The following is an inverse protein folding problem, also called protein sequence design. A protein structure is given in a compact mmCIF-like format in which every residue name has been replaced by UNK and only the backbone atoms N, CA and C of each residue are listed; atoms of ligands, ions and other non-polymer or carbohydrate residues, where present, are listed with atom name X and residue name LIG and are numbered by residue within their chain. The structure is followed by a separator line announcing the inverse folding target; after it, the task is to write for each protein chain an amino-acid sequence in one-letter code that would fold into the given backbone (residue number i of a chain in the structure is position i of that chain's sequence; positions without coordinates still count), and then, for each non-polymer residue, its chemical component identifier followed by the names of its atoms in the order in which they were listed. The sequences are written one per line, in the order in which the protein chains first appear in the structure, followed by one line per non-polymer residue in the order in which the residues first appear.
data_IF_533417371186
#
_entry.id   IF_533417371186
#
_cell.length_a   1.000
_cell.length_b   1.000
_cell.length_c   1.000
_cell.angle_alpha   90.00
_cell.angle_beta   90.00
_cell.angle_gamma   90.00
#
_symmetry.space_group_name_H-M   'P 1'
#
loop_
_entity.id
_entity.type
_entity.pdbx_description
1 polymer ?
#
# COMPACT_ATOMS: atom_id res chain seq x y z
N UNK A 1 9.29 -23.10 11.34
CA UNK A 1 7.97 -22.64 10.66
C UNK A 1 7.35 -21.39 10.83
N UNK A 2 7.94 -20.25 10.08
CA UNK A 2 7.09 -18.95 10.20
C UNK A 2 5.44 -19.41 9.90
N UNK A 3 4.15 -18.91 10.67
CA UNK A 3 3.05 -19.21 10.62
C UNK A 3 3.10 -18.14 9.35
N UNK A 4 3.04 -17.56 8.01
CA UNK A 4 3.27 -16.96 7.16
C UNK A 4 0.93 -16.93 7.40
N UNK A 5 0.56 -15.70 6.88
CA UNK A 5 -0.91 -15.53 6.37
C UNK A 5 -1.43 -16.20 5.23
N UNK A 6 -2.02 -16.94 5.22
CA UNK A 6 -2.88 -17.41 3.51
C UNK A 6 -2.59 -16.28 2.57
N UNK A 7 -3.74 -15.34 3.41
CA UNK A 7 -4.11 -14.15 2.46
C UNK A 7 -2.43 -13.08 2.19
N UNK A 8 -1.61 -13.08 3.04
CA UNK A 8 0.04 -12.40 2.78
C UNK A 8 0.73 -13.24 1.23
N UNK A 9 0.41 -14.34 1.69
CA UNK A 9 0.64 -15.29 0.80
C UNK A 9 0.10 -15.37 -0.55
N UNK A 10 -1.12 -15.43 -0.91
CA UNK A 10 -1.44 -15.37 -2.05
C UNK A 10 -1.66 -13.71 -2.63
N UNK A 11 -1.50 -12.59 -1.81
CA UNK A 11 -1.19 -11.14 -2.24
C UNK A 11 0.31 -10.81 -2.74
N UNK A 12 1.05 -11.66 -2.63
CA UNK A 12 2.58 -11.62 -2.67
C UNK A 12 2.59 -12.65 -4.02
N UNK A 13 1.92 -13.60 -4.34
CA UNK A 13 1.79 -14.17 -5.42
C UNK A 13 1.08 -13.44 -6.39
N UNK A 14 0.42 -13.08 -6.30
CA UNK A 14 -0.64 -12.09 -7.20
C UNK A 14 0.43 -10.74 -7.68
N UNK A 15 1.25 -9.86 -6.91
CA UNK A 15 1.68 -8.95 -6.96
C UNK A 15 2.76 -9.67 -7.87
N UNK A 16 3.80 -11.14 -7.91
CA UNK A 16 4.93 -11.44 -8.54
C UNK A 16 4.10 -11.85 -10.18
N UNK A 17 2.78 -12.38 -10.49
CA UNK A 17 2.33 -12.63 -11.24
C UNK A 17 1.76 -11.66 -12.00
N UNK A 18 1.37 -10.44 -11.70
CA UNK A 18 1.33 -9.47 -12.12
C UNK A 18 2.51 -8.40 -12.83
N UNK A 19 3.19 -8.28 -11.85
CA UNK A 19 4.90 -7.84 -11.84
C UNK A 19 5.43 -8.49 -13.59
N UNK A 20 5.70 -9.79 -13.74
CA UNK A 20 5.49 -10.96 -14.65
C UNK A 20 5.28 -10.32 -16.02
N UNK A 21 3.72 -10.11 -15.85
CA UNK A 21 2.95 -10.71 -16.90
C UNK A 21 2.55 -8.53 -17.46
N UNK A 22 2.44 -8.00 -17.06
CA UNK A 22 2.66 -6.30 -17.36
C UNK A 22 4.19 -5.77 -17.34
N UNK A 23 5.06 -6.00 -16.40
CA UNK A 23 6.55 -5.40 -16.86
C UNK A 23 6.71 -4.87 -15.65
N UNK A 24 5.52 -4.46 -14.68
CA UNK A 24 5.80 -3.44 -13.69
C UNK A 24 6.29 -3.76 -12.29
N UNK A 25 8.22 -3.12 -12.51
CA UNK A 25 9.07 -3.33 -11.63
C UNK A 25 8.40 -3.25 -10.32
N UNK A 26 7.67 -2.00 -10.22
CA UNK A 26 6.86 -1.85 -8.48
C UNK A 26 6.57 -2.92 -7.72
N UNK A 27 5.68 -3.74 -8.96
CA UNK A 27 4.89 -4.79 -7.82
C UNK A 27 5.97 -6.15 -7.57
N UNK A 28 6.60 -5.85 -8.31
CA UNK A 28 7.80 -6.81 -7.77
C UNK A 28 8.36 -6.07 -6.55
N UNK A 29 8.72 -4.93 -6.93
CA UNK A 29 9.58 -4.41 -5.43
C UNK A 29 8.88 -4.30 -4.44
N UNK A 30 7.65 -4.19 -4.33
CA UNK A 30 6.60 -4.25 -3.14
C UNK A 30 6.31 -5.93 -2.29
N UNK A 31 5.99 -6.99 -3.86
CA UNK A 31 6.24 -8.13 -3.12
C UNK A 31 7.73 -8.74 -2.74
N UNK A 32 8.53 -8.33 -3.29
CA UNK A 32 9.84 -8.63 -1.98
C UNK A 32 10.31 -7.79 -1.08
N UNK A 33 9.31 -6.58 -0.78
CA UNK A 33 9.12 -6.06 0.49
C UNK A 33 8.08 -7.40 1.50
N UNK A 34 7.37 -7.66 0.67
CA UNK A 34 6.78 -8.24 1.67
C UNK A 34 6.82 -9.91 1.94
N UNK A 35 7.88 -10.44 1.25
CA UNK A 35 7.75 -11.77 1.50
C UNK A 35 9.42 -11.89 2.64
N UNK A 36 9.71 -10.53 3.23
CA UNK A 36 10.73 -10.27 4.46
C UNK A 36 9.65 -10.78 5.57
N UNK A 37 10.60 -10.37 6.77
CA UNK A 37 9.39 -10.81 7.78
C UNK A 37 8.88 -9.55 8.37
N UNK A 38 7.66 -9.90 8.73
CA UNK A 38 6.27 -8.72 8.98
C UNK A 38 7.05 -7.83 9.96
N UNK A 39 7.84 -8.02 10.61
CA UNK A 39 8.55 -7.25 11.94
C UNK A 39 9.18 -6.31 10.83
N UNK A 40 9.97 -6.47 9.82
CA UNK A 40 10.16 -5.56 8.54
C UNK A 40 9.22 -4.62 7.54
N UNK A 41 8.11 -4.77 7.56
CA UNK A 41 6.94 -4.43 6.48
C UNK A 41 7.12 -2.98 6.93
N UNK A 42 6.34 -2.14 6.07
CA UNK A 42 6.32 -0.68 6.38
C UNK A 42 5.16 -0.07 6.89
N UNK A 43 5.28 0.61 8.53
CA UNK A 43 4.85 1.13 9.33
C UNK A 43 4.04 2.51 9.43
N UNK A 44 3.30 3.07 8.32
CA UNK A 44 3.18 4.45 7.53
C UNK A 44 2.01 5.30 8.37
N UNK A 45 2.59 6.20 9.11
CA UNK A 45 1.42 7.21 9.94
C UNK A 45 1.20 8.17 8.66
N UNK A 46 -0.27 8.82 8.76
CA UNK A 46 -0.91 9.62 8.13
C UNK A 46 -0.18 10.57 7.66
N UNK A 47 0.89 11.73 9.02
CA UNK A 47 1.89 12.37 8.98
C UNK A 47 2.85 12.66 7.78
N UNK A 48 3.25 11.01 7.84
CA UNK A 48 3.93 10.88 6.73
C UNK A 48 3.54 10.85 5.14
N UNK A 49 1.99 10.57 5.08
CA UNK A 49 1.82 10.94 3.84
C UNK A 49 1.44 11.64 3.74
N UNK A 50 1.24 12.63 4.42
CA UNK A 50 0.75 14.25 4.00
C UNK A 50 1.87 14.69 3.88
N UNK A 51 2.99 14.39 4.20
CA UNK A 51 4.19 15.30 3.59
C UNK A 51 5.23 15.00 2.38
N UNK A 52 5.13 13.99 2.19
CA UNK A 52 5.36 13.04 0.76
C UNK A 52 4.56 13.12 -0.61
N UNK A 53 3.35 12.43 -0.48
CA UNK A 53 2.24 12.59 -1.15
C UNK A 53 1.85 13.44 -1.49
N UNK A 54 1.51 13.73 -3.11
CA UNK A 54 1.05 14.88 -3.89
C UNK A 54 -0.68 14.70 -3.85
N UNK A 55 -1.11 15.55 -3.84
CA UNK A 55 -2.80 15.81 -3.75
C UNK A 55 -2.81 14.66 -5.51
N UNK A 56 -4.42 14.29 -5.13
CA UNK A 56 -4.77 13.18 -6.21
C UNK A 56 -3.33 11.94 -6.47
N UNK A 57 -2.43 12.07 -5.67
CA UNK A 57 -1.58 10.82 -6.29
C UNK A 57 -2.16 9.69 -5.43
N UNK A 58 -1.50 8.46 -6.09
CA UNK A 58 -1.91 7.06 -5.47
C UNK A 58 -0.34 6.67 -4.76
N UNK A 59 -0.50 6.61 -3.63
CA UNK A 59 0.20 5.79 -2.46
C UNK A 59 0.09 4.71 -2.35
N UNK A 60 1.36 4.33 -2.42
CA UNK A 60 1.37 2.26 -2.05
C UNK A 60 2.40 2.30 -0.79
N UNK A 61 1.51 1.81 0.00
CA UNK A 61 2.43 1.20 1.42
C UNK A 61 2.67 -0.55 1.35
N UNK A 62 4.00 -1.02 1.29
CA UNK A 62 4.01 -2.58 1.47
C UNK A 62 4.27 -2.97 2.75
N UNK A 63 2.67 -2.56 3.63
CA UNK A 63 2.83 -2.83 4.97
C UNK A 63 0.95 -2.08 5.41
N UNK A 64 1.17 -1.54 6.96
CA UNK A 64 -0.05 -1.05 7.13
C UNK A 64 -0.12 0.06 7.32
N UNK A 65 -0.87 1.02 7.30
CA UNK A 65 -1.39 2.39 7.68
C UNK A 65 -1.93 2.64 8.94
N UNK A 66 -1.23 3.41 9.54
CA UNK A 66 -1.56 4.16 10.85
C UNK A 66 -2.01 5.64 10.79
N UNK A 67 -3.12 5.44 11.48
CA UNK A 67 -4.03 6.97 11.70
C UNK A 67 -3.33 8.16 12.52
N UNK A 68 -1.94 7.69 12.86
CA UNK A 68 -1.33 9.28 13.47
C UNK A 68 -0.89 10.49 13.10
N UNK A 69 -1.17 11.47 12.80
CA UNK A 69 -1.34 12.64 12.51
C UNK A 69 -2.39 13.42 11.71
N UNK A 70 -2.43 14.51 10.75
CA UNK A 70 -3.57 14.69 10.06
C UNK A 70 -3.17 14.44 8.57
N UNK A 71 -4.35 14.00 7.90
CA UNK A 71 -3.79 14.24 6.28
C UNK A 71 -5.01 14.93 5.69
N UNK A 72 -4.74 15.98 4.29
CA UNK A 72 -5.63 16.62 3.94
C UNK A 72 -5.41 17.12 3.12
N UNK A 73 -4.66 16.66 2.24
CA UNK A 73 -4.64 15.99 0.89
C UNK A 73 -5.96 14.76 0.38
N UNK A 74 -6.52 14.96 -0.79
CA UNK A 74 -7.32 14.49 -0.91
C UNK A 74 -5.95 13.28 -1.99
N UNK A 75 -5.63 11.47 -1.34
CA UNK A 75 -4.97 10.80 -1.80
C UNK A 75 -5.52 9.35 -2.06
N UNK A 76 -5.04 8.64 -3.06
CA UNK A 76 -5.47 6.99 -3.32
C UNK A 76 -4.11 6.67 -1.94
N UNK A 77 -4.81 6.09 -0.92
CA UNK A 77 -3.57 5.21 -0.12
C UNK A 77 -3.96 3.11 -0.63
N UNK A 78 -3.50 2.77 -0.79
CA UNK A 78 -3.37 1.19 -0.98
C UNK A 78 -2.26 0.67 0.18
N UNK A 79 -2.93 0.12 0.80
CA UNK A 79 -2.13 -0.57 1.62
C UNK A 79 -2.72 -2.27 1.85
N UNK A 80 -1.27 -3.34 2.53
CA UNK A 80 -1.47 -4.34 3.34
C UNK A 80 -2.83 -4.34 3.99
N UNK A 81 -2.70 -3.88 5.02
CA UNK A 81 -4.08 -3.20 6.13
C UNK A 81 -3.87 -1.43 6.57
N UNK A 82 -4.70 -1.19 7.05
CA UNK A 82 -4.68 -0.08 7.93
C UNK A 82 -5.42 0.01 9.43
N UNK A 83 -5.45 0.94 10.23
CA UNK A 83 -5.78 1.00 11.68
C UNK A 83 -7.01 1.48 11.36
N UNK A 84 -8.70 1.69 11.90
CA UNK A 84 -9.67 2.10 11.70
C UNK A 84 -9.25 3.39 11.41
N UNK A 85 -8.79 3.64 12.53
CA UNK A 85 -8.26 5.46 12.61
C UNK A 85 -7.59 5.91 11.26
N UNK A 86 -7.04 5.35 10.42
CA UNK A 86 -6.53 5.61 9.45
C UNK A 86 -7.46 6.13 8.74
N UNK A 87 -8.09 4.91 7.94
CA UNK A 87 -9.53 4.45 7.48
C UNK A 87 -10.22 6.04 7.28
N UNK A 88 -10.86 5.68 8.47
CA UNK A 88 -11.52 7.03 8.78
C UNK A 88 -11.26 8.57 8.06
N UNK A 89 -9.63 8.67 8.58
CA UNK A 89 -9.08 10.05 8.38
C UNK A 89 -8.81 10.31 6.69
N UNK A 90 -8.28 9.00 6.40
CA UNK A 90 -8.08 8.60 4.65
C UNK A 90 -9.44 9.52 3.92
N UNK A 91 -10.80 9.01 4.43
CA UNK A 91 -12.02 9.02 3.92
C UNK A 91 -12.50 10.93 4.06
N UNK A 92 -12.04 10.97 5.85
CA UNK A 92 -12.67 12.34 5.84
C UNK A 92 -11.62 13.68 5.20
N UNK A 93 -11.01 13.31 4.39
CA UNK A 93 -9.93 14.43 3.25
C UNK A 93 -10.14 13.93 2.10
N UNK A 94 -11.34 13.65 2.04
CA UNK A 94 -11.99 13.40 0.55
C UNK A 94 -10.72 12.38 -0.12
N UNK A 95 -9.85 11.35 0.51
CA UNK A 95 -9.43 10.31 -0.27
C UNK A 95 -9.84 9.10 0.06
N UNK A 96 -9.13 8.17 -1.05
CA UNK A 96 -9.67 6.60 -0.67
C UNK A 96 -8.47 5.47 -0.01
N UNK A 97 -9.41 4.84 0.93
CA UNK A 97 -8.01 3.26 1.47
C UNK A 97 -8.69 2.66 0.75
N UNK A 98 -7.67 1.84 -0.02
CA UNK A 98 -7.89 0.57 -0.76
C UNK A 98 -6.81 -0.93 -0.15
N UNK A 99 -7.62 -1.88 -0.61
CA UNK A 99 -6.57 -3.02 -0.23
C UNK A 99 -5.52 -2.94 -1.40
N UNK A 100 -3.90 -3.40 -1.14
CA UNK A 100 -3.09 -3.88 -2.41
C UNK A 100 -3.36 -4.56 -2.97
N UNK A 101 -4.52 -5.77 -3.07
CA UNK A 101 -5.03 -6.73 -3.68
C UNK A 101 -5.92 -6.02 -5.02
N UNK A 102 -6.70 -5.11 -4.70
CA UNK A 102 -7.26 -3.84 -4.65
C UNK A 102 -6.56 -3.29 -6.14
N UNK A 103 -5.60 -2.54 -5.29
CA UNK A 103 -4.69 -1.79 -6.37
C UNK A 103 -3.66 -2.25 -7.11
N UNK A 104 -3.80 -3.58 -7.39
CA UNK A 104 -2.72 -4.11 -8.39
C UNK A 104 -4.02 -5.06 -9.71
N UNK A 105 -4.85 -4.99 -9.09
CA UNK A 105 -6.24 -5.45 -9.75
C UNK A 105 -6.40 -3.93 -10.99
N UNK A 106 -6.57 -2.85 -10.10
CA UNK A 106 -7.25 -1.52 -11.31
C UNK A 106 -6.19 -1.39 -12.10
N UNK A 107 -4.62 -1.26 -11.21
CA UNK A 107 -3.53 -0.47 -11.63
C UNK A 107 -2.73 -1.46 -12.13
N UNK A 108 -2.42 -2.65 -13.07
CA UNK A 108 -1.13 -3.84 -13.12
C UNK A 108 -0.27 -3.23 -13.55
N UNK A 109 0.00 -2.25 -14.31
CA UNK A 109 0.90 -1.11 -14.79
C UNK A 109 1.72 -1.28 -13.75
N UNK A 110 1.31 -0.12 -12.90
CA UNK A 110 1.71 0.36 -11.95
C UNK A 110 2.66 1.41 -12.09
N UNK A 111 1.77 2.67 -13.12
CA UNK A 111 1.95 4.10 -13.88
C UNK A 111 1.83 4.76 -12.51
N UNK A 112 2.16 5.82 -12.38
CA UNK A 112 2.17 7.19 -11.84
C UNK A 112 1.75 6.69 -9.95
N UNK A 113 2.22 5.77 -9.32
CA UNK A 113 2.38 5.29 -8.01
C UNK A 113 3.35 5.93 -7.19
N UNK A 114 3.48 6.06 -6.05
CA UNK A 114 4.50 6.48 -5.46
C UNK A 114 4.82 5.02 -4.07
N UNK A 115 5.54 4.87 -3.57
CA UNK A 115 6.19 3.82 -2.54
C UNK A 115 6.35 4.83 -1.37
N UNK A 116 5.59 4.38 -0.40
CA UNK A 116 6.04 5.13 0.87
C UNK A 116 6.20 4.01 1.84
N UNK A 117 7.56 3.99 2.55
CA UNK A 117 7.73 3.18 3.95
C UNK A 117 8.22 3.96 4.27
#
# INVERSE_FOLDING_TARGET
MSKTSPRLSSLIAELKSVARDSGADIWHDVADRLEKPRSTHAEVNLSRIERYANEDETVVVPGKVLGSGALRKSVTVAAVDFSSSAETKIQHADGDAVHLEQAVEQNPEGSDVRVIR
#
